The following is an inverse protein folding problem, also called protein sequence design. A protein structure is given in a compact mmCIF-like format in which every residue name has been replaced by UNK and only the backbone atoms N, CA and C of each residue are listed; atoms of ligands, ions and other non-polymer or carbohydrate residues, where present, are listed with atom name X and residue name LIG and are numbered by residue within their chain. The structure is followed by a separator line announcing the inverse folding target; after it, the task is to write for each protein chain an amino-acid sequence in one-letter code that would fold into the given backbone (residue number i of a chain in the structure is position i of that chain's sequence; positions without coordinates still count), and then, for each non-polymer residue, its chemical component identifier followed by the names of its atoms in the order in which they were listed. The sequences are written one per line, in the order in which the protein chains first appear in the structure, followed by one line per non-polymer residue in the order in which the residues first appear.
data_IF_112480943658
#
_entry.id   IF_112480943658
#
_cell.length_a   1.000
_cell.length_b   1.000
_cell.length_c   1.000
_cell.angle_alpha   90.00
_cell.angle_beta   90.00
_cell.angle_gamma   90.00
#
_symmetry.space_group_name_H-M   'P 1'
#
loop_
_entity.id
_entity.type
_entity.pdbx_description
1 polymer ?
#
# COMPACT_ATOMS: atom_id res chain seq x y z
N UNK A 1 -25.99 -6.12 14.43
CA UNK A 1 -25.27 -5.79 13.22
C UNK A 1 -23.92 -5.45 13.55
N UNK A 2 -22.92 -6.07 13.11
CA UNK A 2 -21.62 -6.00 13.64
C UNK A 2 -21.06 -4.14 12.71
N UNK A 3 -20.87 -3.50 13.69
CA UNK A 3 -20.50 -2.15 12.79
C UNK A 3 -18.76 -2.11 12.90
N UNK A 4 -18.13 -1.40 11.95
CA UNK A 4 -16.76 -1.35 11.77
C UNK A 4 -16.33 0.07 11.22
N UNK A 5 -15.19 0.49 11.87
CA UNK A 5 -14.80 2.00 11.62
C UNK A 5 -13.63 1.77 10.79
N UNK A 6 -13.64 2.29 9.49
CA UNK A 6 -12.31 2.72 8.09
C UNK A 6 -12.14 3.81 8.64
N UNK A 7 -10.78 4.20 9.37
CA UNK A 7 -9.71 5.55 9.87
C UNK A 7 -9.19 6.04 8.83
N UNK A 8 -8.90 6.87 8.04
CA UNK A 8 -8.21 7.72 7.15
C UNK A 8 -7.49 9.34 7.47
N UNK A 9 -6.24 9.05 7.56
CA UNK A 9 -5.80 10.43 7.60
C UNK A 9 -5.29 11.16 6.53
N UNK A 10 -5.40 10.08 4.78
CA UNK A 10 -4.52 10.50 4.15
C UNK A 10 -5.46 9.68 2.76
N UNK A 11 -5.14 10.07 1.32
CA UNK A 11 -5.95 9.49 0.18
C UNK A 11 -5.52 8.11 -0.07
N UNK A 12 -3.99 8.29 0.43
CA UNK A 12 -4.00 6.44 -0.31
C UNK A 12 -4.67 5.30 0.83
N UNK A 13 -5.22 5.70 1.69
CA UNK A 13 -6.14 5.04 2.69
C UNK A 13 -7.24 4.36 1.79
N UNK A 14 -8.08 5.11 0.81
CA UNK A 14 -9.07 4.47 -0.27
C UNK A 14 -8.75 3.23 -0.73
N UNK A 15 -7.46 3.11 -1.24
CA UNK A 15 -7.42 1.86 -2.24
C UNK A 15 -6.95 0.84 -0.96
N UNK A 16 -6.45 0.93 0.09
CA UNK A 16 -6.10 0.13 0.87
C UNK A 16 -7.65 -0.77 1.88
N UNK A 17 -8.75 0.34 2.22
CA UNK A 17 -9.36 -0.14 2.87
C UNK A 17 -10.68 -0.69 2.15
N UNK A 18 -11.21 -0.08 0.92
CA UNK A 18 -11.73 -0.50 -0.44
C UNK A 18 -12.13 -1.92 -0.10
N UNK A 19 -11.11 -2.24 -0.59
CA UNK A 19 -11.02 -4.22 -0.20
C UNK A 19 -12.11 -4.51 1.05
N UNK A 20 -11.05 -4.21 2.22
CA UNK A 20 -11.91 -4.67 3.22
C UNK A 20 -13.22 -3.90 3.73
N UNK A 21 -14.03 -3.06 3.09
CA UNK A 21 -15.36 -2.50 3.72
C UNK A 21 -15.74 -3.29 2.82
N UNK A 22 -15.59 -3.74 1.08
CA UNK A 22 -16.28 -4.95 0.58
C UNK A 22 -16.41 -6.20 1.43
N UNK A 23 -15.26 -6.96 1.97
CA UNK A 23 -15.53 -8.04 2.55
C UNK A 23 -16.27 -7.49 3.53
N UNK A 24 -16.48 -6.73 4.60
CA UNK A 24 -17.21 -6.54 5.77
C UNK A 24 -18.70 -6.54 5.16
N UNK A 25 -19.09 -5.79 4.10
CA UNK A 25 -20.63 -5.67 3.39
C UNK A 25 -20.92 -7.14 3.13
N UNK A 26 -19.85 -8.12 2.14
CA UNK A 26 -20.06 -9.63 2.15
C UNK A 26 -20.40 -9.93 3.24
N UNK A 27 -20.49 -9.68 4.25
CA UNK A 27 -20.96 -9.90 5.59
C UNK A 27 -21.86 -9.67 6.19
N UNK A 28 -22.66 -9.22 5.60
CA UNK A 28 -23.95 -8.20 6.37
C UNK A 28 -23.45 -6.95 7.32
N UNK A 29 -22.36 -7.11 7.56
CA UNK A 29 -21.81 -6.07 8.71
C UNK A 29 -21.96 -4.32 8.09
N UNK A 30 -22.08 -3.66 8.86
CA UNK A 30 -21.95 -2.49 8.68
C UNK A 30 -20.16 -1.70 8.47
N UNK A 31 -20.19 -0.76 7.49
CA UNK A 31 -18.70 0.23 7.48
C UNK A 31 -18.73 1.83 7.12
N UNK A 32 -18.30 2.35 8.05
CA UNK A 32 -18.23 3.58 8.07
C UNK A 32 -16.89 4.38 7.83
N UNK A 33 -17.35 5.55 7.25
CA UNK A 33 -15.36 5.99 6.75
C UNK A 33 -15.85 7.40 8.06
N UNK A 34 -14.47 7.50 8.39
CA UNK A 34 -14.05 8.99 9.41
C UNK A 34 -12.37 8.76 8.89
N UNK A 35 -12.82 9.87 8.85
CA UNK A 35 -11.31 11.22 8.06
C UNK A 35 -11.12 12.11 9.25
N UNK A 36 -9.51 12.06 9.36
CA UNK A 36 -8.79 12.91 10.47
C UNK A 36 -8.66 14.31 10.02
N UNK A 37 -8.99 14.60 8.08
CA UNK A 37 -8.71 15.71 7.46
C UNK A 37 -9.72 15.37 6.26
N UNK A 38 -10.48 16.72 5.85
CA UNK A 38 -11.79 16.31 4.72
C UNK A 38 -11.32 16.49 3.42
N UNK A 39 -9.81 16.53 2.93
CA UNK A 39 -9.42 16.47 1.69
C UNK A 39 -9.53 14.83 1.25
N UNK A 40 -9.34 13.94 1.75
CA UNK A 40 -10.01 12.75 1.36
C UNK A 40 -10.96 11.92 1.30
N UNK A 41 -11.95 12.84 2.43
CA UNK A 41 -13.19 12.33 2.14
C UNK A 41 -14.21 13.31 0.62
N UNK A 42 -13.54 13.85 0.07
CA UNK A 42 -14.20 13.90 -1.16
C UNK A 42 -14.41 13.34 -2.25
N UNK A 43 -13.41 12.11 -2.20
CA UNK A 43 -12.83 10.69 -2.92
C UNK A 43 -13.78 9.97 -2.27
N UNK A 44 -15.54 10.11 -1.27
CA UNK A 44 -16.10 8.94 -1.27
C UNK A 44 -17.29 8.68 -2.12
N UNK A 45 -17.23 7.17 -2.02
CA UNK A 45 -18.73 7.29 -3.56
C UNK A 45 -19.81 7.61 -2.85
N UNK A 46 -20.89 7.85 -3.38
CA UNK A 46 -22.11 7.73 -2.53
C UNK A 46 -22.64 6.95 -2.08
N UNK A 47 -22.56 5.70 -1.87
CA UNK A 47 -22.67 4.48 -1.30
C UNK A 47 -21.57 4.14 -0.15
N UNK A 48 -20.85 5.04 -0.02
CA UNK A 48 -19.93 5.11 1.22
C UNK A 48 -20.32 5.93 2.41
N UNK A 49 -20.82 5.16 3.62
CA UNK A 49 -21.58 6.19 4.82
C UNK A 49 -20.12 6.95 5.13
N UNK A 50 -20.30 8.05 5.82
CA UNK A 50 -19.35 9.13 6.73
C UNK A 50 -19.81 9.42 8.13
N UNK A 51 -19.12 9.00 8.84
CA UNK A 51 -19.02 10.02 9.79
C UNK A 51 -18.40 11.18 10.36
N UNK A 52 -18.88 12.32 10.15
CA UNK A 52 -18.47 13.80 10.33
C UNK A 52 -17.80 14.20 11.52
N UNK A 53 -18.42 13.75 12.22
CA UNK A 53 -17.64 14.38 13.65
C UNK A 53 -17.09 12.87 14.53
N UNK A 54 -16.32 13.27 15.31
CA UNK A 54 -15.87 12.49 16.64
C UNK A 54 -17.14 11.93 17.24
N UNK A 55 -17.97 12.86 17.78
CA UNK A 55 -19.21 12.36 18.55
C UNK A 55 -20.16 11.43 17.66
N UNK A 56 -20.08 11.47 16.44
CA UNK A 56 -20.86 10.43 15.10
C UNK A 56 -19.86 8.57 15.33
N UNK A 57 -18.92 9.08 15.71
CA UNK A 57 -17.81 7.78 15.77
C UNK A 57 -18.16 6.75 17.17
N UNK A 58 -17.72 8.33 18.07
CA UNK A 58 -18.23 7.41 19.91
C UNK A 58 -20.10 7.09 19.42
N UNK A 59 -21.07 7.29 19.04
CA UNK A 59 -22.48 6.92 19.01
C UNK A 59 -22.73 5.61 18.41
N UNK A 60 -21.63 5.83 16.84
CA UNK A 60 -21.78 4.53 16.12
C UNK A 60 -21.12 3.28 16.91
N UNK A 61 -20.10 3.53 18.10
CA UNK A 61 -19.54 2.46 18.65
C UNK A 61 -19.36 1.29 18.13
N UNK A 62 -18.53 1.48 16.88
CA UNK A 62 -17.99 0.35 16.25
C UNK A 62 -16.71 -1.12 17.04
N UNK A 63 -16.99 -2.04 16.66
CA UNK A 63 -16.35 -2.91 17.26
C UNK A 63 -14.78 -3.42 16.85
N UNK A 64 -14.62 -2.91 15.78
CA UNK A 64 -12.98 -2.62 15.62
C UNK A 64 -12.97 -1.10 14.14
N UNK A 65 -12.06 -0.73 14.90
CA UNK A 65 -10.89 0.44 14.13
C UNK A 65 -9.97 -0.09 13.23
N UNK A 66 -10.05 -0.32 11.65
CA UNK A 66 -9.05 -0.58 10.59
C UNK A 66 -8.12 0.60 10.37
N UNK A 67 -6.85 0.81 10.23
CA UNK A 67 -6.01 1.74 10.19
C UNK A 67 -4.97 1.35 8.99
N UNK A 68 -4.80 1.99 7.79
CA UNK A 68 -3.48 1.67 6.90
C UNK A 68 -2.20 2.53 8.07
N UNK A 69 -2.38 3.72 8.60
CA UNK A 69 -1.67 4.54 9.05
C UNK A 69 -1.43 4.28 10.85
N UNK A 70 -0.03 4.79 10.73
CA UNK A 70 0.87 4.48 12.15
C UNK A 70 0.09 4.94 13.21
N UNK A 71 -1.15 5.75 13.40
CA UNK A 71 -2.18 6.13 14.74
C UNK A 71 -3.33 6.14 14.51
N UNK A 72 -3.77 6.13 15.82
CA UNK A 72 -5.26 6.24 15.97
C UNK A 72 -5.77 6.36 17.04
N UNK A 73 -6.51 7.36 17.06
CA UNK A 73 -7.42 8.02 18.28
C UNK A 73 -7.82 6.50 19.61
N UNK A 74 -6.75 6.99 20.71
CA UNK A 74 -7.36 5.60 21.65
C UNK A 74 -8.65 5.56 22.30
N UNK A 75 -9.43 6.90 21.93
CA UNK A 75 -10.42 7.07 23.36
C UNK A 75 -11.64 7.05 21.85
N UNK A 76 -11.73 6.08 20.66
CA UNK A 76 -12.41 5.76 19.60
C UNK A 76 -12.67 4.45 20.06
N UNK A 77 -14.14 3.53 20.07
CA UNK A 77 -14.47 2.80 20.63
C UNK A 77 -13.90 1.27 20.07
N UNK A 78 -13.99 0.17 20.28
CA UNK A 78 -13.26 -1.60 19.78
C UNK A 78 -12.14 -1.11 19.46
N UNK A 79 -11.56 -2.28 18.65
CA UNK A 79 -10.21 -2.87 18.73
C UNK A 79 -9.71 -1.94 17.85
N UNK A 80 -7.82 -1.60 18.04
CA UNK A 80 -7.42 -1.12 17.18
C UNK A 80 -6.72 -2.10 16.43
N UNK A 81 -6.97 -1.62 14.80
CA UNK A 81 -6.65 -2.57 13.90
C UNK A 81 -5.32 -2.21 12.91
N UNK A 82 -4.23 -2.45 12.73
CA UNK A 82 -3.29 -1.83 11.52
C UNK A 82 -3.75 -2.59 10.60
N UNK A 83 -4.14 -2.51 9.34
CA UNK A 83 -3.28 -3.05 8.27
C UNK A 83 -2.57 -2.63 7.05
N UNK A 84 -1.57 -1.45 7.45
CA UNK A 84 -0.07 -1.03 7.34
C UNK A 84 -0.73 -0.11 5.70
N UNK A 85 0.11 0.52 5.72
CA UNK A 85 0.12 1.26 4.16
C UNK A 85 0.73 1.32 3.08
N UNK A 86 2.20 0.05 2.99
CA UNK A 86 2.83 -0.50 2.25
C UNK A 86 4.22 -1.23 2.43
N UNK A 87 4.47 -1.90 2.09
CA UNK A 87 5.86 -2.19 2.46
C UNK A 87 7.00 -2.00 2.58
N UNK A 88 7.76 -2.29 2.87
CA UNK A 88 8.91 -1.89 4.52
C UNK A 88 9.91 -1.82 2.91
N UNK A 89 10.53 -0.59 2.14
CA UNK A 89 10.91 -0.35 1.53
C UNK A 89 12.76 0.60 1.83
N UNK A 90 13.26 0.18 3.20
CA UNK A 90 13.85 0.65 3.76
C UNK A 90 14.48 2.33 3.67
N UNK A 91 13.20 3.33 3.33
CA UNK A 91 13.29 4.53 3.32
C UNK A 91 13.91 5.42 4.54
N UNK A 92 13.75 4.72 5.48
CA UNK A 92 13.58 5.59 7.08
C UNK A 92 14.61 4.32 7.89
N UNK A 93 15.20 5.21 8.62
CA UNK A 93 16.02 4.27 10.03
C UNK A 93 15.01 3.84 10.60
N UNK A 94 15.19 2.53 11.24
CA UNK A 94 14.52 1.31 12.57
C UNK A 94 14.26 2.13 13.29
N UNK A 95 14.47 2.82 13.93
CA UNK A 95 14.01 4.02 15.19
C UNK A 95 12.99 4.87 14.84
N UNK A 96 12.35 5.29 13.32
CA UNK A 96 10.95 5.88 12.33
C UNK A 96 11.02 4.93 12.08
N UNK A 97 10.79 3.78 11.68
CA UNK A 97 10.54 3.43 10.43
C UNK A 97 9.24 2.22 10.53
N UNK A 98 9.13 1.34 9.76
CA UNK A 98 7.44 0.73 10.07
C UNK A 98 7.79 -0.19 11.01
N UNK A 99 8.52 -0.46 12.02
CA UNK A 99 8.20 -1.70 13.19
C UNK A 99 8.49 -0.52 14.16
N UNK A 100 8.41 0.74 14.50
CA UNK A 100 8.16 1.64 15.30
C UNK A 100 6.84 1.28 16.06
N UNK A 101 7.00 0.31 17.06
CA UNK A 101 5.45 0.62 18.15
C UNK A 101 5.32 1.72 18.77
N UNK A 102 3.61 2.08 18.72
CA UNK A 102 3.71 3.18 19.35
C UNK A 102 2.60 2.90 20.56
N UNK A 103 2.12 1.83 20.77
CA UNK A 103 1.45 1.74 21.80
C UNK A 103 -0.09 2.02 21.25
N UNK A 104 -0.63 2.14 20.39
CA UNK A 104 -1.72 2.50 20.10
C UNK A 104 -3.00 1.43 19.52
N UNK A 105 -2.44 0.77 18.90
CA UNK A 105 -3.15 -0.58 18.22
C UNK A 105 -3.15 -1.98 19.27
N UNK A 106 -4.22 -2.75 18.97
CA UNK A 106 -4.33 -3.98 19.95
C UNK A 106 -4.17 -5.53 18.61
N UNK A 107 -4.41 -5.04 17.62
CA UNK A 107 -4.12 -6.22 16.33
C UNK A 107 -2.77 -5.39 15.40
N UNK A 108 -2.28 -6.38 14.81
CA UNK A 108 -1.09 -5.83 13.39
C UNK A 108 -1.68 -7.02 12.42
N UNK A 109 -2.13 -6.23 11.56
CA UNK A 109 -2.68 -7.58 10.58
C UNK A 109 -1.23 -7.42 9.58
N UNK A 110 -0.66 -8.23 9.80
CA UNK A 110 0.85 -8.14 8.71
C UNK A 110 0.64 -8.50 7.62
N UNK A 111 1.83 -8.25 6.37
CA UNK A 111 1.49 -8.57 4.87
C UNK A 111 2.14 -10.16 4.27
N UNK A 112 3.30 -10.32 5.28
CA UNK A 112 4.28 -11.82 4.63
C UNK A 112 4.94 -11.97 6.14
N UNK A 113 5.95 -12.72 5.87
CA UNK A 113 7.07 -13.31 7.16
C UNK A 113 8.24 -12.27 7.05
N UNK A 114 8.53 -11.64 5.77
CA UNK A 114 9.52 -10.16 6.87
C UNK A 114 8.80 -9.06 6.94
N UNK A 115 7.47 -9.46 7.22
CA UNK A 115 6.61 -7.76 8.11
C UNK A 115 6.55 -8.74 9.51
N UNK A 116 5.83 -10.17 9.60
CA UNK A 116 5.21 -10.85 10.50
C UNK A 116 6.25 -11.52 11.68
N UNK A 117 7.73 -12.01 11.15
CA UNK A 117 8.43 -12.37 12.25
C UNK A 117 8.82 -11.22 12.87
N UNK A 118 9.11 -10.00 12.72
CA UNK A 118 9.73 -9.13 13.49
C UNK A 118 8.51 -8.93 14.36
N UNK A 119 7.47 -8.58 14.21
CA UNK A 119 6.35 -7.76 14.90
C UNK A 119 6.02 -8.86 16.01
N UNK A 120 6.01 -10.20 15.66
CA UNK A 120 5.78 -11.33 16.43
C UNK A 120 7.08 -11.00 17.64
N UNK A 121 8.82 -10.81 17.26
CA UNK A 121 8.97 -10.34 18.31
C UNK A 121 8.46 -9.39 19.26
N UNK A 122 8.63 -7.92 18.69
CA UNK A 122 7.87 -6.80 19.13
C UNK A 122 6.51 -7.08 20.13
N UNK A 123 6.01 -8.08 19.78
CA UNK A 123 4.84 -8.63 20.40
C UNK A 123 5.22 -9.20 21.74
N UNK A 124 6.36 -10.14 21.66
CA UNK A 124 6.76 -10.79 22.56
C UNK A 124 7.39 -9.73 24.16
N UNK A 125 7.97 -9.15 23.08
CA UNK A 125 8.75 -7.84 24.18
C UNK A 125 8.19 -6.78 25.47
N UNK A 126 6.88 -6.44 24.15
CA UNK A 126 5.58 -5.55 24.56
C UNK A 126 4.54 -6.82 25.35
N UNK A 127 4.22 -7.12 25.09
CA UNK A 127 3.10 -8.21 25.47
C UNK A 127 1.58 -7.76 25.56
N UNK A 128 1.34 -6.42 24.44
CA UNK A 128 -0.07 -5.97 24.49
C UNK A 128 -0.30 -5.91 23.40
N UNK A 129 -0.03 -6.27 22.32
CA UNK A 129 -0.66 -6.67 21.12
C UNK A 129 -0.94 -7.96 20.59
N UNK A 130 -1.41 -8.31 19.35
CA UNK A 130 -1.69 -9.68 19.15
C UNK A 130 -0.59 -9.17 17.53
N UNK A 131 -0.45 -9.93 16.73
CA UNK A 131 0.27 -9.95 15.61
C UNK A 131 -0.72 -11.17 14.91
N UNK A 132 -1.10 -11.15 13.55
CA UNK A 132 -1.38 -11.96 12.23
C UNK A 132 -1.23 -11.84 10.66
N UNK A 133 -0.42 -12.89 10.65
CA UNK A 133 -0.53 -12.44 9.04
C UNK A 133 -1.63 -12.87 8.24
N UNK A 134 -2.04 -12.27 7.80
CA UNK A 134 -2.86 -11.92 6.53
C UNK A 134 -2.98 -11.92 5.07
N UNK A 135 -1.54 -10.96 4.83
CA UNK A 135 -1.72 -10.88 4.03
C UNK A 135 -2.34 -9.19 3.74
N UNK A 136 -2.02 -8.31 2.43
CA UNK A 136 -2.10 -6.75 2.59
C UNK A 136 -3.43 -6.51 1.73
N UNK A 137 -4.96 -5.93 2.28
CA UNK A 137 -6.38 -5.95 1.52
C UNK A 137 -5.91 -4.95 0.47
N UNK A 138 -5.17 -4.01 0.11
CA UNK A 138 -4.61 -3.31 -0.98
C UNK A 138 -4.55 -3.86 -2.53
N UNK A 139 -3.90 -5.10 -1.88
CA UNK A 139 -3.61 -6.20 -3.37
C UNK A 139 -4.89 -7.28 -3.56
N UNK A 140 -6.12 -7.15 -3.27
CA UNK A 140 -7.22 -8.22 -3.20
C UNK A 140 -8.02 -8.26 -4.35
N UNK A 141 -8.13 -7.01 -4.90
CA UNK A 141 -8.44 -6.70 -6.18
C UNK A 141 -7.73 -7.39 -7.28
N UNK A 142 -6.23 -7.33 -7.21
CA UNK A 142 -5.33 -7.66 -7.81
C UNK A 142 -5.73 -9.35 -8.32
N UNK A 143 -5.77 -9.48 -7.65
CA UNK A 143 -5.73 -11.28 -7.47
C UNK A 143 -7.27 -11.98 -7.25
N UNK A 144 -8.02 -11.28 -7.76
CA UNK A 144 -10.06 -11.33 -7.45
C UNK A 144 -10.50 -11.22 -8.91
N UNK A 145 -9.47 -11.79 -9.78
CA UNK A 145 -9.70 -11.16 -11.37
C UNK A 145 -10.72 -10.09 -11.22
N UNK A 146 -10.44 -9.07 -10.85
CA UNK A 146 -11.13 -7.99 -11.17
C UNK A 146 -10.27 -7.01 -12.15
N UNK A 147 -8.90 -7.32 -12.47
CA UNK A 147 -8.41 -6.85 -13.64
C UNK A 147 -8.33 -8.09 -15.03
N UNK A 148 -8.63 -8.25 -15.63
CA UNK A 148 -8.59 -9.59 -16.98
C UNK A 148 -6.95 -9.22 -17.60
N UNK A 149 -6.60 -9.93 -17.68
CA UNK A 149 -5.06 -10.38 -18.22
C UNK A 149 -5.79 -10.13 -19.77
N UNK A 150 -5.06 -9.05 -20.03
CA UNK A 150 -4.70 -8.39 -21.82
C UNK A 150 -3.87 -9.05 -21.90
N UNK A 151 -4.54 -9.76 -22.88
CA UNK A 151 -3.31 -9.94 -24.07
C UNK A 151 -3.23 -8.61 -24.87
N UNK A 152 -1.48 -7.73 -24.68
CA UNK A 152 -1.09 -6.74 -24.96
C UNK A 152 -0.69 -7.66 -26.98
N UNK A 153 -0.76 -7.14 -27.70
CA UNK A 153 -0.18 -6.97 -29.14
C UNK A 153 1.03 -7.14 -29.32
N UNK A 154 1.59 -6.21 -27.98
CA UNK A 154 3.18 -5.75 -27.82
C UNK A 154 3.65 -5.84 -26.43
N UNK A 155 4.80 -5.66 -25.67
CA UNK A 155 4.59 -5.86 -24.49
C UNK A 155 4.57 -3.77 -23.59
N UNK A 156 4.25 -4.08 -23.03
CA UNK A 156 3.32 -2.92 -21.95
C UNK A 156 4.59 -2.60 -20.86
N UNK A 157 5.77 -1.60 -20.97
CA UNK A 157 6.13 -1.48 -19.83
C UNK A 157 5.64 0.22 -19.11
N UNK A 158 5.41 -0.61 -17.70
CA UNK A 158 4.85 0.40 -17.52
C UNK A 158 6.26 1.63 -16.54
N UNK A 159 6.22 3.01 -16.66
CA UNK A 159 6.97 3.80 -15.55
C UNK A 159 6.31 4.68 -14.70
N UNK A 160 7.06 4.47 -13.41
CA UNK A 160 6.41 5.02 -12.09
C UNK A 160 7.92 5.48 -11.37
N UNK A 161 7.66 6.54 -10.70
CA UNK A 161 8.74 6.96 -10.09
C UNK A 161 8.91 8.02 -8.57
N UNK A 162 9.52 7.88 -7.94
CA UNK A 162 8.71 7.97 -6.12
C UNK A 162 9.14 9.94 -6.69
N UNK A 163 8.48 10.56 -6.10
CA UNK A 163 8.49 12.16 -6.29
C UNK A 163 9.62 12.60 -5.11
N UNK A 164 10.70 12.00 -4.78
CA UNK A 164 11.71 12.34 -3.29
C UNK A 164 12.84 12.54 -4.51
N UNK A 165 12.65 14.35 -4.35
CA UNK A 165 13.89 15.09 -5.49
C UNK A 165 15.15 13.74 -5.66
N UNK A 166 15.94 13.34 -4.98
CA UNK A 166 16.87 13.18 -4.57
C UNK A 166 17.59 11.84 -4.66
N UNK A 167 16.00 11.30 -5.34
CA UNK A 167 16.11 10.16 -5.70
C UNK A 167 15.28 9.25 -6.86
N UNK A 168 14.67 10.43 -7.87
CA UNK A 168 13.67 10.23 -8.37
C UNK A 168 14.63 9.85 -9.69
N UNK A 169 14.10 9.06 -10.64
CA UNK A 169 14.56 8.90 -11.88
C UNK A 169 13.77 9.43 -13.08
N UNK A 170 12.55 10.28 -12.92
CA UNK A 170 11.65 11.03 -13.84
C UNK A 170 12.62 12.08 -14.40
N UNK A 171 13.56 12.88 -14.39
CA UNK A 171 14.19 14.41 -15.09
C UNK A 171 15.02 13.17 -15.68
N UNK A 172 16.16 12.23 -15.15
CA UNK A 172 16.78 11.07 -15.97
C UNK A 172 16.30 10.46 -16.95
N UNK A 173 15.32 10.06 -16.74
CA UNK A 173 14.67 8.90 -17.60
C UNK A 173 13.66 9.67 -19.07
N UNK A 174 13.72 11.05 -18.78
CA UNK A 174 12.79 11.46 -20.02
C UNK A 174 12.98 11.42 -21.02
N UNK A 175 14.62 11.62 -21.77
CA UNK A 175 14.69 11.57 -23.06
C UNK A 175 14.86 9.96 -23.44
N UNK A 176 15.40 8.85 -22.70
CA UNK A 176 15.10 7.54 -22.77
C UNK A 176 13.74 7.05 -23.69
N UNK A 177 13.19 7.64 -22.60
CA UNK A 177 11.64 7.30 -22.56
C UNK A 177 10.53 7.93 -24.23
N UNK A 178 11.01 8.62 -24.14
CA UNK A 178 10.58 10.05 -24.78
C UNK A 178 10.67 8.75 -26.67
N UNK A 179 12.11 8.53 -26.67
CA UNK A 179 12.97 7.99 -27.79
C UNK A 179 12.28 6.86 -28.15
N UNK A 180 12.31 5.85 -26.79
CA UNK A 180 11.43 4.65 -26.70
C UNK A 180 10.39 4.63 -27.17
N UNK A 181 9.78 5.64 -26.97
CA UNK A 181 8.17 5.43 -27.45
C UNK A 181 8.07 5.68 -28.63
N UNK A 182 8.86 6.44 -29.24
CA UNK A 182 8.49 6.96 -31.13
C UNK A 182 9.15 5.63 -31.78
N UNK A 183 9.90 4.35 -30.96
CA UNK A 183 10.25 3.55 -31.84
C UNK A 183 8.96 2.62 -32.46
N UNK A 184 7.77 2.10 -31.10
CA UNK A 184 7.10 1.48 -31.64
C UNK A 184 7.27 0.30 -30.77
N UNK A 185 8.24 -0.46 -30.13
CA UNK A 185 8.41 -1.70 -30.05
C UNK A 185 7.61 -1.76 -28.78
N UNK A 186 7.62 -1.26 -28.19
CA UNK A 186 6.64 -1.09 -26.81
C UNK A 186 5.43 -0.01 -26.20
N UNK A 187 4.53 -0.66 -25.61
CA UNK A 187 3.55 0.36 -25.44
C UNK A 187 3.85 0.59 -23.62
N UNK A 188 4.21 2.28 -23.70
CA UNK A 188 4.72 2.58 -22.66
C UNK A 188 3.06 3.35 -21.94
N UNK A 189 2.90 2.90 -20.07
CA UNK A 189 2.15 3.28 -19.41
C UNK A 189 3.14 4.49 -18.14
N UNK A 190 2.95 5.46 -18.62
CA UNK A 190 3.24 5.91 -17.70
C UNK A 190 2.52 7.01 -16.21
N UNK A 191 2.75 6.56 -15.38
CA UNK A 191 2.09 7.08 -14.05
C UNK A 191 3.22 7.73 -13.17
N UNK A 192 2.87 8.95 -12.23
CA UNK A 192 3.55 9.80 -11.26
C UNK A 192 3.11 9.99 -10.41
N UNK A 193 3.50 10.11 -9.07
CA UNK A 193 3.11 10.33 -7.97
C UNK A 193 2.58 11.46 -7.74
N UNK A 194 1.21 11.85 -7.38
CA UNK A 194 0.34 13.34 -7.07
C UNK A 194 1.22 14.07 -6.33
N UNK A 195 2.64 14.07 -5.46
CA UNK A 195 3.49 14.79 -5.25
C UNK A 195 4.53 15.35 -5.79
N UNK A 196 4.58 14.56 -7.76
CA UNK A 196 5.08 15.00 -8.14
C UNK A 196 5.89 16.79 -8.64
N UNK A 197 6.70 16.96 -8.92
CA UNK A 197 6.80 18.20 -9.59
C UNK A 197 6.12 18.62 -10.18
N UNK A 198 5.24 19.61 -10.90
CA UNK A 198 4.53 19.92 -11.85
C UNK A 198 4.86 19.97 -13.06
N UNK A 199 6.33 20.38 -13.20
CA UNK A 199 6.64 20.88 -14.81
C UNK A 199 7.16 19.35 -14.58
N UNK A 200 7.52 18.56 -14.10
CA UNK A 200 7.70 16.90 -14.34
C UNK A 200 6.82 16.23 -14.75
N UNK A 201 5.49 16.24 -14.15
CA UNK A 201 3.96 16.04 -15.04
C UNK A 201 3.84 16.26 -15.87
N UNK A 202 3.88 17.81 -16.62
CA UNK A 202 3.32 18.58 -17.72
C UNK A 202 4.42 17.86 -18.63
N UNK A 203 6.00 18.01 -18.14
CA UNK A 203 6.94 17.28 -18.96
C UNK A 203 6.20 16.11 -20.03
N UNK A 204 6.05 15.15 -18.57
CA UNK A 204 5.38 13.45 -19.29
C UNK A 204 3.85 13.66 -19.76
N UNK A 205 3.36 14.47 -19.57
CA UNK A 205 2.21 14.31 -20.21
C UNK A 205 2.26 15.05 -21.12
N UNK A 206 3.17 15.84 -21.95
CA UNK A 206 3.60 16.24 -23.35
C UNK A 206 3.79 15.23 -24.45
N UNK A 207 4.26 13.66 -23.56
CA UNK A 207 4.59 12.29 -24.51
C UNK A 207 3.63 12.03 -24.94
N UNK A 208 2.41 11.98 -24.42
CA UNK A 208 1.53 11.61 -24.84
C UNK A 208 1.54 11.10 -26.20
N UNK A 209 1.55 10.09 -27.24
CA UNK A 209 1.05 9.38 -28.19
C UNK A 209 0.69 8.37 -28.46
N UNK A 210 0.80 7.81 -29.69
CA UNK A 210 0.24 6.22 -29.54
C UNK A 210 0.83 5.01 -28.92
N UNK A 211 1.92 5.36 -28.81
CA UNK A 211 3.48 4.49 -27.96
C UNK A 211 3.11 4.63 -26.38
N UNK A 212 2.51 5.60 -26.05
CA UNK A 212 2.95 6.33 -24.92
C UNK A 212 1.70 6.80 -23.98
N UNK A 213 1.00 6.00 -23.04
CA UNK A 213 -0.17 7.32 -22.69
C UNK A 213 0.46 7.65 -21.15
N UNK A 214 -0.36 8.54 -20.89
CA UNK A 214 0.39 9.69 -19.43
C UNK A 214 -1.00 9.14 -18.23
N UNK A 215 -1.04 8.31 -17.62
CA UNK A 215 -2.42 8.58 -16.66
C UNK A 215 -2.23 8.59 -15.23
N UNK A 216 -2.93 9.36 -14.67
CA UNK A 216 -3.20 9.72 -13.53
C UNK A 216 -4.52 9.24 -13.01
N UNK A 217 -4.26 8.55 -12.10
CA UNK A 217 -5.04 7.10 -11.41
C UNK A 217 -4.88 7.16 -9.42
N UNK A 218 -6.23 6.84 -9.16
CA UNK A 218 -6.44 6.73 -7.79
C UNK A 218 -6.29 4.80 -7.93
N UNK A 219 -6.44 4.64 -9.10
CA UNK A 219 -6.51 2.63 -9.11
C UNK A 219 -4.92 2.31 -9.78
N UNK A 220 -3.97 1.98 -9.31
CA UNK A 220 -2.58 1.90 -9.72
C UNK A 220 -2.71 0.49 -9.79
N UNK A 221 -3.60 -0.34 -9.51
CA UNK A 221 -3.95 -1.43 -9.77
C UNK A 221 -3.96 -2.45 -10.76
N UNK A 222 -5.13 -1.45 -11.69
CA UNK A 222 -5.41 -1.50 -13.25
C UNK A 222 -4.04 -1.22 -13.77
N UNK A 223 -2.98 -0.17 -13.91
CA UNK A 223 -1.94 0.03 -13.97
C UNK A 223 -0.95 -1.54 -14.12
N UNK A 224 -0.95 -1.82 -13.11
CA UNK A 224 0.13 -3.06 -12.47
C UNK A 224 -0.62 -4.56 -13.20
N UNK A 225 -1.65 -4.43 -13.22
CA UNK A 225 -2.35 -5.93 -14.35
C UNK A 225 -2.17 -5.72 -15.71
N UNK A 226 -2.28 -4.84 -16.28
CA UNK A 226 -2.01 -3.86 -17.54
C UNK A 226 -0.70 -4.16 -18.56
N UNK A 227 0.46 -3.94 -17.34
CA UNK A 227 1.64 -3.72 -17.36
C UNK A 227 2.40 -4.96 -17.30
N UNK A 228 3.83 -5.85 -18.84
CA UNK A 228 4.63 -6.40 -18.97
C UNK A 228 5.56 -6.73 -17.62
N UNK A 229 6.33 -5.12 -17.35
CA UNK A 229 7.24 -5.13 -16.89
C UNK A 229 6.99 -3.60 -16.25
N UNK A 230 8.21 -3.14 -15.00
CA UNK A 230 7.99 -2.35 -14.27
C UNK A 230 9.33 -1.43 -14.71
N UNK A 231 9.58 -0.18 -14.90
CA UNK A 231 10.62 0.61 -14.89
C UNK A 231 10.30 1.22 -13.95
N UNK A 232 11.18 1.60 -12.64
CA UNK A 232 10.73 2.94 -11.34
C UNK A 232 12.52 2.53 -10.89
N UNK A 233 12.17 3.10 -9.64
CA UNK A 233 13.52 3.91 -8.91
C UNK A 233 13.32 2.91 -7.39
N UNK A 234 14.13 3.89 -6.81
CA UNK A 234 13.61 3.34 -4.96
C UNK A 234 12.16 4.01 -4.37
N UNK A 235 11.26 2.67 -5.12
CA UNK A 235 9.97 3.46 -5.21
C UNK A 235 9.11 2.11 -4.07
N UNK A 236 8.10 2.72 -3.65
CA UNK A 236 7.17 1.72 -2.56
C UNK A 236 6.59 0.90 -3.61
N UNK A 237 6.34 1.24 -4.88
CA UNK A 237 5.39 0.80 -5.71
C UNK A 237 6.37 -0.66 -6.52
N UNK A 238 7.68 -0.73 -6.21
CA UNK A 238 7.96 -1.83 -6.99
C UNK A 238 8.27 -2.81 -6.46
N UNK A 239 7.70 -3.23 -4.43
CA UNK A 239 7.50 -4.48 -3.97
C UNK A 239 6.21 -5.08 -4.49
N UNK A 240 5.08 -3.65 -4.77
CA UNK A 240 4.11 -3.94 -4.85
C UNK A 240 3.36 -4.70 -6.10
N UNK A 241 4.21 -4.25 -7.42
CA UNK A 241 4.28 -4.63 -8.71
C UNK A 241 4.64 -6.04 -8.73
N UNK A 242 6.08 -6.57 -7.56
CA UNK A 242 6.40 -7.75 -7.72
C UNK A 242 5.92 -8.82 -7.43
N UNK A 243 4.82 -8.69 -6.24
CA UNK A 243 3.46 -9.23 -5.99
C UNK A 243 2.74 -10.28 -7.20
N UNK A 244 2.86 -9.92 -8.42
CA UNK A 244 2.56 -10.29 -9.30
C UNK A 244 3.00 -11.26 -10.02
N UNK A 245 4.48 -11.55 -9.51
CA UNK A 245 5.78 -12.43 -10.17
C UNK A 245 5.83 -12.00 -11.64
N UNK A 246 5.87 -10.55 -11.90
CA UNK A 246 6.31 -9.97 -12.75
C UNK A 246 7.91 -9.26 -12.86
N UNK A 247 8.79 -9.08 -13.72
CA UNK A 247 9.75 -8.38 -13.53
C UNK A 247 10.01 -7.06 -13.55
N UNK A 248 10.72 -6.32 -12.62
CA UNK A 248 11.07 -4.98 -12.26
C UNK A 248 12.43 -4.46 -12.93
N UNK A 249 13.23 -3.16 -13.81
CA UNK A 249 13.68 -2.66 -13.87
C UNK A 249 13.69 -1.14 -12.72
N UNK A 250 15.24 -1.40 -12.10
CA UNK A 250 14.99 -0.22 -11.40
C UNK A 250 16.66 0.69 -11.60
N UNK A 251 16.14 1.97 -11.60
CA UNK A 251 17.75 2.84 -12.22
C UNK A 251 17.68 3.69 -10.44
N UNK A 252 19.10 3.57 -10.49
CA UNK A 252 19.81 3.64 -9.19
C UNK A 252 19.50 3.33 -7.63
N UNK A 253 18.60 1.96 -7.65
CA UNK A 253 17.92 1.87 -6.29
C UNK A 253 18.85 1.75 -5.32
N UNK A 254 18.13 2.39 -4.05
CA UNK A 254 18.97 2.33 -3.14
C UNK A 254 19.28 1.08 -2.40
N UNK A 255 18.79 0.02 -2.56
CA UNK A 255 18.27 -1.38 -2.06
C UNK A 255 18.05 -1.95 -3.38
N UNK A 256 19.20 -2.49 -4.48
CA UNK A 256 19.06 -3.26 -5.52
C UNK A 256 19.25 -4.84 -4.44
N UNK A 257 18.45 -5.76 -5.13
CA UNK A 257 18.48 -7.23 -4.58
C UNK A 257 18.14 -8.09 -6.03
N UNK A 258 18.56 -9.36 -5.94
CA UNK A 258 18.52 -10.50 -7.17
C UNK A 258 16.82 -10.38 -7.73
N UNK A 259 16.27 -9.95 -7.28
CA UNK A 259 14.80 -9.84 -7.69
C UNK A 259 14.77 -8.62 -8.39
N UNK A 260 15.52 -8.05 -8.74
CA UNK A 260 15.46 -6.42 -9.94
C UNK A 260 16.86 -6.85 -10.45
N UNK A 261 16.71 -6.26 -11.89
CA UNK A 261 17.34 -5.41 -12.62
C UNK A 261 17.64 -3.81 -12.38
N UNK A 262 18.87 -3.90 -11.75
CA UNK A 262 19.04 -2.63 -11.55
C UNK A 262 19.88 -2.11 -12.16
N UNK A 263 20.29 -1.09 -12.65
CA UNK A 263 20.92 -0.07 -13.82
C UNK A 263 21.61 1.25 -13.42
N UNK A 264 22.67 1.63 -13.59
CA UNK A 264 23.39 2.83 -13.37
C UNK A 264 23.25 3.83 -14.21
N UNK A 265 23.04 3.96 -15.72
CA UNK A 265 23.42 4.87 -16.51
C UNK A 265 22.01 4.55 -17.74
N UNK A 266 21.49 5.86 -18.12
CA UNK A 266 20.23 5.69 -19.01
C UNK A 266 20.23 4.78 -20.23
N UNK A 267 21.87 4.97 -20.72
CA UNK A 267 21.98 3.59 -21.86
C UNK A 267 21.89 2.44 -21.51
N UNK A 268 21.84 1.76 -20.21
CA UNK A 268 21.42 0.69 -19.89
C UNK A 268 20.08 0.59 -19.52
N UNK A 269 19.28 1.29 -19.54
CA UNK A 269 17.20 0.96 -19.34
C UNK A 269 16.93 0.39 -20.68
N UNK A 270 17.27 0.56 -21.35
CA UNK A 270 16.75 -0.48 -22.98
C UNK A 270 16.63 -1.86 -22.70
N UNK A 271 18.40 -2.35 -22.69
CA UNK A 271 18.69 -3.44 -22.91
C UNK A 271 18.45 -3.96 -21.33
N UNK A 272 18.33 -3.55 -20.64
CA UNK A 272 17.32 -4.19 -19.63
C UNK A 272 16.07 -4.35 -19.34
N UNK A 273 15.06 -3.61 -19.83
CA UNK A 273 14.10 -4.09 -20.26
C UNK A 273 13.83 -4.78 -20.94
N UNK A 274 14.35 -4.94 -22.19
CA UNK A 274 14.70 -6.33 -23.46
C UNK A 274 14.55 -7.74 -21.96
N UNK A 275 15.95 -7.72 -21.92
CA UNK A 275 16.09 -8.71 -20.69
C UNK A 275 15.29 -8.98 -19.88
N UNK A 276 14.59 -8.27 -18.73
CA UNK A 276 13.84 -8.34 -18.07
C UNK A 276 12.09 -8.92 -18.69
N UNK A 277 11.81 -8.28 -19.99
CA UNK A 277 10.67 -8.82 -20.91
C UNK A 277 11.25 -10.11 -21.11
N UNK A 278 12.33 -10.84 -21.75
CA UNK A 278 12.64 -12.10 -21.67
C UNK A 278 12.63 -13.41 -20.56
N UNK A 279 11.86 -12.59 -19.55
CA UNK A 279 11.67 -13.29 -18.20
C UNK A 279 13.04 -14.53 -17.66
N UNK A 280 13.96 -13.99 -17.59
CA UNK A 280 15.23 -14.97 -17.33
C UNK A 280 15.18 -15.99 -16.26
N UNK A 281 15.02 -17.03 -16.17
CA UNK A 281 14.45 -18.10 -15.16
C UNK A 281 15.27 -18.18 -13.58
N UNK A 282 16.56 -17.28 -13.75
CA UNK A 282 16.98 -17.14 -12.38
C UNK A 282 16.13 -15.34 -11.77
N UNK A 283 16.46 -14.66 -12.61
CA UNK A 283 14.96 -13.01 -12.05
C UNK A 283 13.75 -13.70 -11.67
N UNK A 284 13.33 -14.46 -12.61
CA UNK A 284 11.91 -15.03 -11.78
C UNK A 284 12.23 -15.86 -10.94
N UNK A 285 12.86 -16.64 -10.46
CA UNK A 285 12.63 -17.47 -9.53
C UNK A 285 13.09 -16.48 -8.26
N UNK A 286 14.23 -15.35 -8.30
CA UNK A 286 14.51 -14.33 -6.97
C UNK A 286 13.02 -14.19 -7.04
N UNK A 287 12.63 -13.34 -7.93
CA UNK A 287 11.27 -12.45 -7.51
C UNK A 287 10.07 -13.32 -6.97
N UNK A 288 9.77 -15.08 -7.32
CA UNK A 288 8.77 -15.73 -6.96
C UNK A 288 9.47 -15.82 -5.03
N UNK A 289 10.90 -16.18 -4.82
CA UNK A 289 11.42 -15.65 -3.62
C UNK A 289 11.19 -14.94 -2.76
N UNK A 290 11.53 -13.45 -3.31
CA UNK A 290 11.08 -12.32 -2.50
C UNK A 290 9.40 -12.11 -2.55
N UNK A 291 8.65 -12.54 -3.07
CA UNK A 291 7.21 -12.52 -2.96
C UNK A 291 6.55 -13.54 -2.18
N UNK A 292 7.04 -14.79 -2.03
CA UNK A 292 7.02 -15.44 -0.84
C UNK A 292 7.30 -15.07 0.73
N UNK A 293 8.52 -14.18 0.74
CA UNK A 293 8.39 -13.65 1.96
C UNK A 293 7.83 -12.33 2.07
N UNK A 294 7.42 -11.29 1.36
CA UNK A 294 6.86 -9.85 1.72
C UNK A 294 5.11 -10.38 1.90
N UNK A 295 4.60 -10.97 0.41
CA UNK A 295 3.39 -11.37 0.07
C UNK A 295 3.20 -12.49 -0.11
N UNK A 296 2.91 -13.55 0.23
CA UNK A 296 2.74 -15.03 0.06
C UNK A 296 1.10 -15.48 -0.95
N UNK A 297 0.09 -14.74 -0.30
CA UNK A 297 -0.82 -14.58 -0.34
C UNK A 297 -1.84 -14.20 -1.91
N UNK A 298 -1.72 -14.72 -2.50
CA UNK A 298 -2.50 -14.63 -4.14
C UNK A 298 -3.84 -14.98 -4.48
N UNK A 299 -4.60 -14.85 -3.90
CA UNK A 299 -6.45 -15.38 -3.79
C UNK A 299 -7.24 -14.49 -3.59
N UNK A 300 -7.09 -13.00 -3.48
CA UNK A 300 -7.75 -12.04 -3.13
C UNK A 300 -8.23 -11.75 -1.66
N UNK A 301 -7.88 -12.62 -0.72
CA UNK A 301 -8.67 -12.81 0.16
C UNK A 301 -8.13 -11.97 1.57
N UNK A 302 -7.14 -11.39 1.40
CA UNK A 302 -6.76 -10.30 2.70
C UNK A 302 -7.81 -9.80 3.67
N UNK A 303 -8.10 -9.77 3.12
CA UNK A 303 -9.50 -8.93 3.65
C UNK A 303 -10.50 -9.69 4.73
N UNK A 304 -10.77 -10.99 3.79
CA UNK A 304 -10.88 -11.90 4.72
C UNK A 304 -10.56 -12.08 5.97
N UNK A 305 -9.13 -12.55 5.69
CA UNK A 305 -8.14 -12.88 6.96
C UNK A 305 -8.08 -11.71 7.71
N UNK A 306 -8.32 -10.25 7.64
CA UNK A 306 -8.19 -9.33 8.25
C UNK A 306 -9.20 -9.53 9.15
N UNK A 307 -10.52 -9.55 8.61
CA UNK A 307 -11.69 -9.71 9.60
C UNK A 307 -11.49 -11.05 10.51
N UNK A 308 -11.03 -12.36 9.66
CA UNK A 308 -11.29 -13.68 10.50
C UNK A 308 -10.40 -12.71 11.96
N UNK A 309 -9.54 -12.50 12.05
CA UNK A 309 -8.35 -11.91 12.99
C UNK A 309 -8.80 -10.91 13.70
N UNK A 310 -9.62 -10.28 13.47
CA UNK A 310 -10.77 -9.30 13.86
C UNK A 310 -11.32 -10.01 14.78
N UNK A 311 -12.01 -10.72 14.70
CA UNK A 311 -12.89 -11.74 15.10
C UNK A 311 -12.38 -12.74 16.36
N UNK A 312 -11.38 -13.07 16.02
CA UNK A 312 -10.41 -13.97 17.00
C UNK A 312 -9.61 -12.48 17.87
N UNK A 313 -9.39 -11.98 17.47
CA UNK A 313 -8.87 -10.82 18.79
C UNK A 313 -9.71 -10.26 19.47
N UNK A 314 -11.35 -10.36 19.13
CA UNK A 314 -12.16 -9.87 19.87
C UNK A 314 -12.97 -10.59 20.56
N UNK A 315 -12.51 -12.05 20.44
CA UNK A 315 -13.61 -13.22 21.33
C UNK A 315 -12.21 -13.49 22.22
N UNK A 316 -11.17 -13.22 21.88
CA UNK A 316 -10.12 -13.54 22.91
C UNK A 316 -9.87 -12.08 24.06
N UNK A 317 -10.35 -10.98 23.76
CA UNK A 317 -10.50 -9.82 24.59
C UNK A 317 -9.25 -9.81 24.69
N UNK A 318 -9.23 -9.36 25.85
CA UNK A 318 -7.68 -9.32 26.44
C UNK A 318 -6.92 -10.34 27.17
N UNK A 319 -7.11 -11.67 26.86
CA UNK A 319 -6.59 -12.72 27.67
C UNK A 319 -4.65 -12.84 27.88
N UNK A 320 -4.40 -12.82 28.33
CA UNK A 320 -2.55 -13.64 27.90
C UNK A 320 -2.37 -11.84 27.68
N UNK A 321 -2.96 -10.70 27.74
CA UNK A 321 -2.31 -9.39 27.00
C UNK A 321 -1.81 -8.58 28.38
N UNK A 322 -0.64 -7.71 28.46
CA UNK A 322 -0.69 -6.89 29.53
C UNK A 322 -0.97 -5.80 28.78
N UNK A 323 -1.28 -4.55 30.15
CA UNK A 323 -1.94 -3.55 29.93
C UNK A 323 -1.00 -2.88 28.78
N UNK A 324 -1.81 -1.99 27.95
CA UNK A 324 -1.13 -1.40 27.06
C UNK A 324 -0.62 -0.16 27.46
N UNK A 325 0.61 1.06 27.35
CA UNK A 325 1.01 1.89 27.77
C UNK A 325 0.41 3.11 27.95
N UNK A 326 0.33 3.85 29.25
CA UNK A 326 -0.74 5.04 29.39
C UNK A 326 -0.77 5.84 28.33
N UNK A 327 0.79 6.27 27.98
CA UNK A 327 0.59 7.11 26.44
C UNK A 327 -0.26 8.38 26.15
N UNK A 328 0.12 8.94 27.65
CA UNK A 328 -0.70 10.25 27.74
C UNK A 328 -0.36 11.35 26.75
N UNK A 329 1.15 11.78 26.45
CA UNK A 329 1.11 12.34 25.66
C UNK A 329 0.64 12.40 24.15
N UNK A 330 0.48 11.45 23.91
CA UNK A 330 -0.21 11.04 22.30
C UNK A 330 -1.37 10.64 22.70
N UNK A 331 -2.16 10.71 23.77
CA UNK A 331 -3.66 10.72 24.27
C UNK A 331 -3.79 12.40 24.56
N UNK A 332 -3.27 13.20 24.35
CA UNK A 332 -3.50 14.93 24.52
C UNK A 332 -3.41 14.91 22.86
N UNK A 333 -2.27 14.29 22.76
CA UNK A 333 -2.10 14.96 21.04
C UNK A 333 -3.09 14.67 19.96
N UNK A 334 -3.95 13.23 20.22
CA UNK A 334 -5.28 13.08 19.41
C UNK A 334 -6.04 13.84 19.82
N UNK A 335 -6.19 14.04 21.25
CA UNK A 335 -7.39 14.92 21.40
C UNK A 335 -7.41 16.49 20.99
N UNK A 336 -5.98 17.01 20.81
CA UNK A 336 -5.80 18.20 20.00
C UNK A 336 -6.37 18.46 18.76
N UNK A 337 -5.58 16.88 18.39
CA UNK A 337 -5.64 16.78 16.87
C UNK A 337 -6.84 16.94 15.90
N UNK A 338 -8.20 16.00 17.20
CA UNK A 338 -9.27 16.02 16.59
C UNK A 338 -10.19 17.11 17.32
N UNK A 339 -10.01 17.77 18.15
CA UNK A 339 -10.46 18.86 19.09
C UNK A 339 -11.88 18.20 19.63
N UNK A 340 -11.23 17.25 20.69
CA UNK A 340 -12.21 16.26 21.31
C UNK A 340 -12.00 16.34 22.47
N UNK A 341 -12.56 16.82 23.80
CA UNK A 341 -12.26 16.82 25.22
C UNK A 341 -12.84 16.33 25.92
N UNK A 342 -13.89 15.84 25.69
CA UNK A 342 -15.01 14.81 26.30
C UNK A 342 -14.32 13.83 26.87
N UNK A 343 -14.68 12.90 28.21
CA UNK A 343 -14.28 12.30 29.03
C UNK A 343 -14.78 11.10 28.34
#
# INVERSE_FOLDING_TARGET
MSRYLLFASELYALAILRPLQAAIRARGAEAAWFFERDAPAAHLRSDELRLPTVQAVMDWKPEAVFVPGNWVPQFFPGLKVEVFHGFSVGKRSESRGHFRIRGSFDLYCTQGPDTTAPFRELAGRHGYFRVEETGWPKLDPLFADRYPSRANARPVVMFASTFTESITSARALKATIAAAAQSGDWQWLVTLHPKMAPDVVDAYRALQGPNLSFAMTDDILELYAGSDVLLSDTSSVVPEFLTQVKPVVTFRNRRPGPQLIDVQSETEVLPALEHALSRPPELMRAIHDYVQRIHPYRDGRSSERVLAATDAATSAGRAGLRRKPWNLWRRLQARKRLDYWRP
#
